data_IF_681137911095
#
_entry.id   IF_681137911095
#
_cell.length_a   1.000
_cell.length_b   1.000
_cell.length_c   1.000
_cell.angle_alpha   90.00
_cell.angle_beta   90.00
_cell.angle_gamma   90.00
#
_symmetry.space_group_name_H-M   'P 1'
#
loop_
_entity.id
_entity.type
_entity.pdbx_description
1 polymer ?
#
# COMPACT_ATOMS: atom_id res chain seq x y z
N UNK A 1 13.42 10.57 -2.62
CA UNK A 1 13.86 10.44 -0.92
C UNK A 1 13.53 9.41 -0.57
N UNK A 2 14.42 8.88 0.18
CA UNK A 2 14.31 7.57 0.71
C UNK A 2 13.29 7.14 1.97
N UNK A 3 12.20 6.13 1.71
CA UNK A 3 11.36 5.71 2.73
C UNK A 3 11.54 4.35 3.11
N UNK A 4 11.82 3.70 4.66
CA UNK A 4 11.74 2.48 4.89
C UNK A 4 10.78 1.81 4.52
N UNK A 5 10.30 0.66 4.55
CA UNK A 5 9.70 -0.36 4.38
C UNK A 5 9.74 -1.77 4.92
N UNK A 6 8.61 -2.13 5.17
CA UNK A 6 8.06 -3.63 6.27
C UNK A 6 7.09 -4.48 5.21
N UNK A 7 7.17 -5.57 5.92
CA UNK A 7 6.43 -6.30 5.14
C UNK A 7 5.51 -7.13 6.54
N UNK A 8 4.47 -7.39 6.61
CA UNK A 8 3.29 -8.09 7.91
C UNK A 8 2.19 -8.89 7.19
N UNK A 9 2.70 -10.13 7.17
CA UNK A 9 1.92 -11.06 6.70
C UNK A 9 2.04 -12.59 7.81
N UNK A 10 0.96 -13.45 7.23
CA UNK A 10 0.70 -14.88 7.37
C UNK A 10 2.11 -15.79 7.38
N UNK A 11 3.30 -16.33 8.05
CA UNK A 11 4.01 -17.23 7.44
C UNK A 11 4.08 -18.30 8.44
N UNK A 12 4.01 -19.91 7.56
CA UNK A 12 4.73 -20.86 8.51
C UNK A 12 6.17 -21.22 8.10
N UNK A 13 6.89 -20.47 9.02
CA UNK A 13 8.31 -21.27 9.02
C UNK A 13 8.57 -21.97 10.23
N UNK A 14 9.23 -22.63 10.09
CA UNK A 14 10.28 -23.40 11.08
C UNK A 14 10.39 -22.53 12.85
N UNK A 15 10.74 -21.38 12.24
CA UNK A 15 11.18 -20.33 13.74
C UNK A 15 9.73 -19.68 13.94
N UNK A 16 8.97 -19.41 13.40
CA UNK A 16 7.52 -18.63 13.80
C UNK A 16 6.08 -18.81 13.39
N UNK A 17 5.05 -19.47 13.40
CA UNK A 17 3.75 -19.45 12.89
C UNK A 17 2.82 -17.87 13.60
N UNK A 18 2.28 -17.58 12.51
CA UNK A 18 0.65 -16.66 12.52
C UNK A 18 1.31 -15.46 11.46
N UNK A 19 0.61 -14.35 12.10
CA UNK A 19 0.64 -13.21 11.67
C UNK A 19 2.09 -12.15 12.14
N UNK A 20 3.11 -11.80 11.35
CA UNK A 20 4.11 -11.13 11.78
C UNK A 20 5.25 -10.07 10.52
N UNK A 21 6.12 -9.45 11.33
CA UNK A 21 6.78 -8.66 10.35
C UNK A 21 7.98 -9.86 10.04
N UNK A 22 7.54 -9.77 8.20
CA UNK A 22 8.79 -10.87 7.46
C UNK A 22 9.49 -10.63 6.81
N UNK A 23 9.71 -9.43 6.40
CA UNK A 23 10.52 -8.66 5.74
C UNK A 23 10.85 -6.88 6.27
N UNK A 24 11.87 -6.31 6.44
CA UNK A 24 12.14 -4.96 6.53
C UNK A 24 13.55 -4.54 5.91
N UNK A 25 13.21 -3.20 5.52
CA UNK A 25 14.33 -2.45 5.26
C UNK A 25 15.37 -2.39 6.44
N UNK A 26 16.92 -2.27 5.76
CA UNK A 26 17.51 -1.42 7.01
C UNK A 26 17.54 -0.42 7.84
N UNK A 27 16.61 0.48 7.73
CA UNK A 27 16.56 1.21 8.87
C UNK A 27 15.38 1.19 9.70
N UNK A 28 14.83 -0.12 9.89
CA UNK A 28 13.30 -0.31 10.48
C UNK A 28 14.32 -1.20 11.89
N UNK A 29 13.86 -0.32 13.25
CA UNK A 29 15.24 -0.85 14.17
C UNK A 29 14.00 -2.09 14.89
N UNK A 30 14.21 -2.58 16.54
CA UNK A 30 14.13 -3.12 17.41
C UNK A 30 12.37 -2.81 17.46
N UNK A 31 12.69 -1.30 17.67
CA UNK A 31 11.57 -0.29 18.30
C UNK A 31 10.00 -0.21 17.27
N UNK A 32 10.36 0.05 16.22
CA UNK A 32 9.77 -0.11 15.17
C UNK A 32 8.99 -1.55 15.03
N UNK A 33 9.89 -2.03 14.81
CA UNK A 33 9.35 -3.62 14.71
C UNK A 33 8.22 -3.89 16.00
N UNK A 34 8.56 -3.70 17.02
CA UNK A 34 7.19 -3.75 17.75
C UNK A 34 6.20 -3.34 17.65
N UNK A 35 6.38 -1.42 17.41
CA UNK A 35 5.24 -0.77 16.95
C UNK A 35 4.34 -1.35 15.53
N UNK A 36 5.00 -1.95 14.72
CA UNK A 36 4.39 -2.46 13.65
C UNK A 36 3.38 -3.40 13.88
N UNK A 37 4.34 -4.51 14.57
CA UNK A 37 3.27 -5.42 15.17
C UNK A 37 1.80 -5.38 16.20
N UNK A 38 2.42 -4.19 17.00
CA UNK A 38 1.12 -3.42 17.47
C UNK A 38 -0.25 -3.38 16.65
N UNK A 39 0.69 -2.34 15.32
CA UNK A 39 -0.63 -2.19 14.32
C UNK A 39 -1.04 -3.14 13.31
N UNK A 40 -0.09 -4.25 12.90
CA UNK A 40 -0.57 -5.33 12.29
C UNK A 40 -2.09 -5.93 12.73
N UNK A 41 -2.80 -6.29 11.12
CA UNK A 41 -4.37 -6.72 11.17
C UNK A 41 -3.84 -8.01 11.62
N UNK A 42 -5.02 -8.19 12.39
CA UNK A 42 -5.38 -9.60 12.69
C UNK A 42 -5.83 -10.40 11.26
N UNK A 43 -6.51 -11.61 11.39
CA UNK A 43 -6.88 -12.32 10.47
C UNK A 43 -8.55 -11.77 10.07
N UNK A 44 -9.34 -11.80 9.22
CA UNK A 44 -10.66 -10.96 8.66
C UNK A 44 -10.86 -9.61 9.03
N UNK A 45 -9.76 -8.87 9.29
CA UNK A 45 -9.72 -7.54 9.54
C UNK A 45 -10.28 -6.29 8.40
N UNK A 46 -10.38 -6.63 7.25
CA UNK A 46 -10.79 -6.42 5.92
C UNK A 46 -12.35 -6.39 6.06
N UNK A 47 -13.11 -5.28 5.63
CA UNK A 47 -14.67 -5.07 5.91
C UNK A 47 -15.22 -5.99 4.91
N UNK A 48 -15.18 -6.41 4.00
CA UNK A 48 -15.46 -7.09 3.41
C UNK A 48 -14.88 -8.73 2.97
N UNK A 49 -15.31 -9.49 2.70
CA UNK A 49 -14.58 -10.81 1.69
C UNK A 49 -14.46 -11.46 0.78
N UNK A 50 -14.65 -9.97 -0.17
CA UNK A 50 -14.68 -10.08 -1.78
C UNK A 50 -12.82 -9.77 -1.59
N UNK A 51 -12.04 -10.99 -3.01
CA UNK A 51 -10.71 -10.94 -2.59
C UNK A 51 -10.25 -9.39 -3.14
N UNK A 52 -10.55 -8.67 -4.06
CA UNK A 52 -10.04 -6.89 -4.37
C UNK A 52 -10.50 -6.16 -2.71
N UNK A 53 -10.98 -6.70 -1.65
CA UNK A 53 -10.83 -5.80 -0.23
C UNK A 53 -10.05 -5.36 -0.13
N UNK A 54 -9.42 -4.24 -0.07
CA UNK A 54 -8.07 -3.67 1.11
C UNK A 54 -8.93 -2.79 1.55
N UNK A 55 -7.05 -2.02 2.68
CA UNK A 55 -7.06 -0.87 3.63
C UNK A 55 -6.17 0.07 3.44
N UNK A 56 -6.24 1.51 3.64
CA UNK A 56 -5.00 1.87 3.95
C UNK A 56 -5.36 2.33 5.01
N UNK A 57 -4.04 2.53 5.94
CA UNK A 57 -4.46 2.66 7.15
C UNK A 57 -2.89 4.39 7.70
N UNK A 58 -3.37 4.54 8.30
CA UNK A 58 -1.69 5.87 9.09
C UNK A 58 -1.90 5.80 10.88
N UNK A 59 -0.46 5.46 10.87
CA UNK A 59 -0.45 5.52 12.43
C UNK A 59 0.97 6.11 13.13
N UNK A 60 1.05 6.52 14.10
CA UNK A 60 2.35 6.86 14.60
C UNK A 60 2.88 5.77 15.22
N UNK A 61 3.91 5.57 15.13
CA UNK A 61 5.28 4.58 15.54
C UNK A 61 5.74 4.94 16.75
N UNK A 62 6.58 6.58 16.26
CA UNK A 62 6.69 7.16 17.96
C UNK A 62 6.84 8.00 17.35
N UNK A 63 7.48 9.55 18.29
CA UNK A 63 7.32 10.81 18.10
C UNK A 63 7.25 11.85 16.58
N UNK A 64 7.96 11.37 16.03
CA UNK A 64 8.63 11.39 14.94
C UNK A 64 8.70 10.74 13.68
N UNK A 65 8.10 9.44 13.70
CA UNK A 65 7.79 8.33 13.04
C UNK A 65 6.49 7.70 12.87
N UNK A 66 5.96 7.74 11.22
CA UNK A 66 4.85 7.64 11.04
C UNK A 66 4.47 6.17 10.19
N UNK A 67 4.05 5.24 10.15
CA UNK A 67 2.98 4.36 9.16
C UNK A 67 2.48 4.79 8.25
N UNK A 68 2.18 4.55 7.04
CA UNK A 68 1.63 4.67 6.16
C UNK A 68 0.98 3.03 5.44
N UNK A 69 0.21 2.18 5.78
CA UNK A 69 0.22 0.89 5.92
C UNK A 69 -0.92 0.79 4.41
N UNK A 70 -0.74 -0.59 3.34
CA UNK A 70 -2.16 -0.65 2.48
C UNK A 70 -1.86 -2.54 3.16
N UNK A 71 -3.28 -2.88 3.41
CA UNK A 71 -3.49 -4.28 3.49
C UNK A 71 -4.49 -4.54 2.58
N UNK A 72 -4.49 -6.17 2.25
CA UNK A 72 -4.83 -6.52 1.16
C UNK A 72 -4.79 -7.93 1.33
N UNK A 73 -6.42 -8.75 0.72
CA UNK A 73 -6.03 -10.04 1.02
C UNK A 73 -4.86 -11.06 0.08
N UNK A 74 -4.11 -11.65 0.18
CA UNK A 74 -2.83 -12.88 -0.18
C UNK A 74 -3.39 -14.20 -0.50
N UNK A 75 -3.05 -14.78 -0.77
CA UNK A 75 -3.03 -16.34 -1.09
C UNK A 75 -3.99 -16.81 -0.31
N UNK A 76 -3.95 -18.27 -0.52
CA UNK A 76 -5.39 -18.57 0.64
C UNK A 76 -5.01 -19.23 2.41
N UNK A 77 -5.70 -18.73 3.36
CA UNK A 77 -5.29 -18.96 4.48
C UNK A 77 -4.38 -20.23 5.11
N UNK A 78 -3.23 -20.76 5.38
CA UNK A 78 -2.47 -21.61 5.82
C UNK A 78 -3.18 -22.52 7.01
N UNK A 79 -3.84 -21.84 7.77
CA UNK A 79 -3.53 -22.16 9.39
C UNK A 79 -5.36 -23.43 9.37
N UNK A 80 -5.91 -23.52 8.24
CA UNK A 80 -7.02 -24.57 8.47
C UNK A 80 -8.08 -23.75 8.86
N UNK A 81 -8.76 -22.62 8.96
CA UNK A 81 -9.12 -21.55 9.35
C UNK A 81 -10.20 -21.06 7.89
N UNK A 82 -10.20 -21.51 6.90
CA UNK A 82 -10.48 -21.01 5.70
C UNK A 82 -10.11 -19.54 5.51
N UNK A 83 -10.89 -19.47 4.23
CA UNK A 83 -10.33 -17.45 4.20
C UNK A 83 -9.03 -17.37 3.58
N UNK A 84 -8.63 -15.78 3.17
CA UNK A 84 -7.40 -15.81 2.96
C UNK A 84 -6.68 -15.09 4.03
N UNK A 85 -5.16 -15.39 4.02
CA UNK A 85 -4.48 -14.66 4.60
C UNK A 85 -4.65 -12.59 4.07
N UNK A 86 -3.92 -12.47 5.43
CA UNK A 86 -3.58 -10.82 4.77
C UNK A 86 -2.43 -10.71 4.85
N UNK A 87 -2.17 -9.61 3.86
CA UNK A 87 -0.90 -8.97 3.72
C UNK A 87 -0.86 -7.35 3.62
N UNK A 88 0.09 -7.22 4.29
CA UNK A 88 0.23 -5.64 4.73
C UNK A 88 1.67 -5.31 4.56
N UNK A 89 1.73 -3.96 3.76
CA UNK A 89 3.18 -3.41 3.35
C UNK A 89 2.90 -1.85 4.44
N UNK A 90 4.19 -2.02 4.81
CA UNK A 90 4.09 -0.37 5.54
C UNK A 90 5.20 0.22 4.82
N UNK A 91 5.06 1.59 4.69
CA UNK A 91 6.20 2.24 4.14
C UNK A 91 6.31 3.48 5.64
N UNK A 92 7.07 3.72 6.07
CA UNK A 92 7.72 4.40 7.32
C UNK A 92 8.43 5.33 7.16
N UNK A 93 7.64 6.60 7.79
CA UNK A 93 8.26 7.80 7.70
C UNK A 93 8.86 8.63 8.70
N UNK A 94 10.09 9.74 8.51
CA UNK A 94 9.76 10.68 9.17
C UNK A 94 9.55 11.71 9.42
N UNK A 95 9.03 12.51 10.24
CA UNK A 95 8.24 14.08 10.15
C UNK A 95 8.58 14.50 9.51
N UNK A 96 9.57 15.02 8.92
CA UNK A 96 10.15 15.86 7.82
C UNK A 96 9.87 15.39 7.02
N UNK A 97 9.91 14.42 6.14
CA UNK A 97 9.41 13.61 5.27
C UNK A 97 7.64 13.94 4.87
N UNK A 98 6.88 13.32 6.11
CA UNK A 98 5.50 13.75 5.75
C UNK A 98 5.07 15.37 6.11
N UNK A 99 5.95 16.64 6.33
CA UNK A 99 6.07 17.30 6.02
C UNK A 99 6.09 17.96 4.38
N UNK A 100 6.78 17.40 3.77
CA UNK A 100 6.65 17.57 2.32
C UNK A 100 5.67 17.01 2.13
N UNK A 101 4.25 16.97 1.98
CA UNK A 101 2.74 16.06 1.88
C UNK A 101 2.18 17.15 2.91
N UNK A 102 2.41 18.55 3.34
CA UNK A 102 1.56 18.72 4.42
C UNK A 102 1.19 18.18 5.54
N UNK A 103 1.51 17.23 5.88
CA UNK A 103 0.81 15.98 6.96
C UNK A 103 -0.54 15.81 6.30
N UNK A 104 -0.14 15.36 5.44
CA UNK A 104 -1.65 14.61 4.59
C UNK A 104 -1.28 13.29 4.30
N UNK A 105 -1.57 12.33 4.96
CA UNK A 105 -1.14 11.41 4.80
C UNK A 105 -1.39 10.50 4.07
N UNK A 106 -2.95 10.82 3.22
CA UNK A 106 -3.28 10.37 2.26
C UNK A 106 -3.08 10.65 1.11
N UNK A 107 -2.34 12.06 0.81
CA UNK A 107 -1.84 12.61 -0.34
C UNK A 107 -0.33 11.48 -0.78
N UNK A 108 0.28 11.12 0.85
CA UNK A 108 1.41 10.41 0.42
C UNK A 108 0.78 8.84 0.30
N UNK A 109 -0.21 8.33 0.55
CA UNK A 109 -0.66 6.59 0.38
C UNK A 109 -0.70 7.07 -1.26
N UNK A 110 -1.80 7.80 -1.97
CA UNK A 110 -1.87 7.68 -3.03
C UNK A 110 -0.93 8.01 -4.11
N UNK A 111 0.25 8.75 -3.63
CA UNK A 111 1.46 9.08 -4.37
C UNK A 111 2.04 7.82 -4.41
N UNK A 112 2.22 7.22 -3.27
CA UNK A 112 2.74 5.79 -3.08
C UNK A 112 2.17 4.51 -4.15
N UNK A 113 1.25 4.68 -3.97
CA UNK A 113 0.24 4.33 -4.37
C UNK A 113 0.11 3.94 -6.39
N UNK A 114 0.23 5.19 -6.56
CA UNK A 114 0.66 5.47 -8.03
C UNK A 114 2.32 5.22 -8.80
N UNK A 115 2.84 5.37 -7.68
CA UNK A 115 4.25 4.82 -8.09
C UNK A 115 4.31 2.93 -7.83
N UNK A 116 3.82 2.35 -7.37
CA UNK A 116 3.42 1.06 -7.00
C UNK A 116 4.23 0.82 -5.62
N UNK A 117 4.69 1.73 -4.65
CA UNK A 117 5.57 1.52 -3.30
C UNK A 117 4.73 0.78 -2.63
N UNK A 118 3.20 0.69 -2.86
CA UNK A 118 2.77 -0.17 -1.56
C UNK A 118 1.67 -1.11 -2.71
N UNK A 119 2.40 -1.89 -3.38
CA UNK A 119 2.22 -2.89 -4.75
C UNK A 119 2.61 -3.69 -3.59
N UNK A 120 1.70 -5.53 -3.63
CA UNK A 120 2.09 -6.59 -3.22
C UNK A 120 3.30 -7.08 -4.05
N UNK A 121 3.96 -7.90 -3.63
CA UNK A 121 5.15 -8.68 -4.06
C UNK A 121 4.93 -10.08 -4.18
N UNK A 122 5.41 -10.96 -5.22
CA UNK A 122 4.81 -12.17 -4.86
C UNK A 122 6.03 -13.18 -4.36
N UNK A 123 6.81 -12.46 -4.89
CA UNK A 123 8.44 -12.95 -4.02
C UNK A 123 8.64 -12.57 -2.67
N UNK A 124 8.74 -12.46 -1.47
CA UNK A 124 9.57 -11.84 -0.75
C UNK A 124 10.98 -12.09 -0.21
N UNK A 125 11.72 -10.83 -0.43
CA UNK A 125 13.11 -11.16 -0.03
C UNK A 125 13.42 -11.18 1.65
N UNK A 126 14.51 -11.76 2.23
CA UNK A 126 14.44 -11.40 3.47
C UNK A 126 14.92 -10.70 3.93
N UNK A 127 15.29 -9.26 3.15
CA UNK A 127 15.46 -7.90 3.29
C UNK A 127 15.00 -6.82 2.19
N UNK A 128 14.79 -5.73 2.31
CA UNK A 128 14.07 -4.98 1.52
C UNK A 128 14.70 -3.78 1.36
N UNK A 129 15.01 -3.22 0.35
CA UNK A 129 15.53 -2.14 -0.17
C UNK A 129 14.41 -0.67 0.47
N UNK A 130 14.97 0.38 0.34
CA UNK A 130 14.12 1.73 0.79
C UNK A 130 13.62 1.73 -0.66
N UNK A 131 12.63 2.68 -0.79
CA UNK A 131 11.87 3.10 -1.77
C UNK A 131 12.10 4.38 -2.16
N UNK A 132 12.48 4.91 -3.14
CA UNK A 132 12.43 6.18 -3.49
C UNK A 132 10.93 6.87 -3.87
N UNK A 133 10.75 8.21 -3.13
CA UNK A 133 9.23 8.70 -3.49
C UNK A 133 9.70 10.40 -3.68
N UNK A 134 8.93 10.91 -4.27
CA UNK A 134 9.12 12.35 -4.44
C UNK A 134 8.52 12.92 -3.17
N UNK A 135 9.36 14.33 -2.71
CA UNK A 135 9.26 14.64 -1.21
C UNK A 135 8.07 15.42 -0.70
N UNK A 136 7.54 15.84 -2.33
CA UNK A 136 6.18 16.19 -2.25
C UNK A 136 4.61 15.42 -3.10
N UNK A 137 3.40 15.46 -3.02
CA UNK A 137 2.43 14.98 -3.47
C UNK A 137 2.67 15.32 -5.34
N UNK A 138 2.02 13.61 -6.18
CA UNK A 138 2.44 13.66 -7.49
C UNK A 138 1.10 14.75 -7.69
N UNK A 139 1.32 15.67 -8.82
CA UNK A 139 0.43 16.89 -8.97
C UNK A 139 -0.97 15.65 -9.35
N UNK A 140 -2.14 16.38 -8.68
CA UNK A 140 -3.52 15.62 -9.41
C UNK A 140 -3.99 16.38 -10.36
N UNK A 141 -4.25 15.75 -11.82
CA UNK A 141 -5.51 16.17 -12.62
C UNK A 141 -6.19 16.31 -11.93
N UNK A 142 -6.80 17.21 -11.45
CA UNK A 142 -8.11 17.79 -10.84
C UNK A 142 -9.30 17.46 -12.26
N UNK A 143 -10.69 16.83 -12.13
CA UNK A 143 -11.25 16.48 -13.52
C UNK A 143 -12.27 17.51 -12.75
N UNK A 144 -13.00 18.01 -14.21
CA UNK A 144 -13.60 19.18 -14.10
C UNK A 144 -14.78 18.50 -13.37
N UNK A 145 -15.06 19.87 -12.37
CA UNK A 145 -16.44 18.87 -11.58
C UNK A 145 -17.53 19.47 -11.86
N UNK A 146 -18.51 18.04 -12.74
CA UNK A 146 -19.35 18.52 -14.17
C UNK A 146 -19.08 16.99 -14.72
N UNK A 147 -20.20 17.01 -15.09
CA UNK A 147 -20.73 15.59 -16.05
C UNK A 147 -19.58 15.18 -17.35
N UNK A 148 -18.63 15.93 -17.08
CA UNK A 148 -17.56 15.23 -18.44
C UNK A 148 -17.06 14.33 -17.61
N UNK A 149 -17.13 13.07 -18.22
CA UNK A 149 -15.98 11.72 -17.47
C UNK A 149 -14.54 12.28 -18.29
N UNK A 150 -13.92 12.13 -16.99
CA UNK A 150 -12.18 11.92 -17.96
C UNK A 150 -12.16 11.35 -19.29
N UNK A 151 -11.71 12.13 -19.93
CA UNK A 151 -11.80 11.69 -21.55
C UNK A 151 -11.56 10.53 -21.33
N UNK A 152 -11.82 9.28 -21.76
CA UNK A 152 -11.24 8.38 -21.76
C UNK A 152 -10.07 7.82 -22.34
N UNK A 153 -9.81 8.88 -23.54
CA UNK A 153 -8.49 8.33 -24.08
C UNK A 153 -7.75 9.10 -23.41
N UNK A 154 -7.66 9.80 -22.44
CA UNK A 154 -6.44 10.53 -21.85
C UNK A 154 -6.16 9.27 -20.61
N UNK A 155 -7.10 8.66 -20.05
CA UNK A 155 -6.68 7.28 -19.15
C UNK A 155 -5.50 6.73 -20.15
N UNK A 156 -6.35 6.18 -21.78
CA UNK A 156 -6.06 5.63 -22.53
C UNK A 156 -4.45 5.82 -23.03
N UNK A 157 -4.08 7.34 -22.87
CA UNK A 157 -3.41 7.64 -24.25
C UNK A 157 -2.12 7.52 -22.68
N UNK A 158 -2.48 8.37 -21.59
CA UNK A 158 -1.53 7.75 -20.51
C UNK A 158 -0.66 6.54 -20.26
N UNK A 159 -2.12 5.42 -20.48
CA UNK A 159 -1.78 3.89 -20.40
C UNK A 159 -0.69 3.47 -21.36
N UNK A 160 -1.02 3.96 -23.03
CA UNK A 160 -0.42 3.55 -23.83
C UNK A 160 0.99 4.25 -23.94
N UNK A 161 1.52 5.36 -23.46
CA UNK A 161 2.60 6.22 -23.31
C UNK A 161 3.90 5.21 -22.00
N UNK A 162 3.21 3.69 -21.47
CA UNK A 162 4.00 3.05 -20.72
C UNK A 162 4.07 3.51 -18.99
N UNK A 163 3.44 4.82 -18.92
CA UNK A 163 3.04 5.22 -17.81
C UNK A 163 2.27 4.84 -17.19
N UNK A 164 2.85 4.26 -15.29
CA UNK A 164 1.94 3.87 -14.46
C UNK A 164 0.58 4.79 -14.12
N UNK A 165 -0.02 4.51 -14.03
CA UNK A 165 -1.84 4.73 -13.28
C UNK A 165 -2.34 3.76 -12.13
N UNK A 166 -2.39 5.17 -11.00
CA UNK A 166 -3.37 4.27 -10.11
C UNK A 166 -4.87 5.39 -10.51
N UNK A 167 -6.14 4.24 -10.39
CA UNK A 167 -7.33 5.18 -10.90
C UNK A 167 -7.53 4.81 -9.31
N UNK A 168 -8.11 5.86 -8.16
CA UNK A 168 -8.47 5.98 -7.22
C UNK A 168 -10.22 6.29 -7.27
N UNK A 169 -11.09 5.84 -6.11
CA UNK A 169 -12.56 6.52 -6.28
C UNK A 169 -13.29 5.67 -6.93
N UNK A 170 -12.90 4.52 -7.62
CA UNK A 170 -13.74 3.71 -8.44
C UNK A 170 -14.39 2.14 -7.42
N UNK A 171 -15.08 2.74 -7.38
CA UNK A 171 -15.63 0.98 -6.49
C UNK A 171 -15.43 -0.36 -7.21
N UNK A 172 -15.22 -0.72 -8.45
CA UNK A 172 -14.85 -1.12 -9.47
C UNK A 172 -13.88 -0.93 -10.58
N UNK A 173 -12.49 -0.44 -10.42
CA UNK A 173 -11.63 0.14 -11.63
C UNK A 173 -11.66 -1.13 -12.84
N UNK A 174 -11.40 -2.45 -12.76
CA UNK A 174 -11.25 -3.12 -13.28
C UNK A 174 -12.31 -3.26 -15.15
N UNK A 175 -13.59 -3.28 -14.42
CA UNK A 175 -14.62 -3.24 -15.35
C UNK A 175 -14.42 -2.19 -16.43
N UNK A 176 -14.49 -1.00 -16.06
CA UNK A 176 -14.44 0.34 -16.38
C UNK A 176 -12.60 0.24 -16.73
N UNK A 177 -11.72 -0.31 -16.96
CA UNK A 177 -10.35 -0.33 -17.62
C UNK A 177 -10.61 -1.28 -18.78
N UNK A 178 -11.57 -2.32 -18.46
CA UNK A 178 -12.27 -3.54 -19.39
C UNK A 178 -12.68 -2.45 -20.69
N UNK A 179 -13.23 -1.87 -20.37
CA UNK A 179 -13.91 -0.62 -21.03
C UNK A 179 -13.37 0.22 -22.06
N UNK A 180 -11.94 0.17 -22.21
CA UNK A 180 -11.20 1.15 -22.50
C UNK A 180 -10.36 0.63 -23.36
N UNK A 181 -9.77 -0.91 -23.00
CA UNK A 181 -9.06 -1.63 -23.81
C UNK A 181 -9.61 -2.41 -25.15
N UNK A 182 -10.82 -1.96 -25.39
CA UNK A 182 -11.47 -2.38 -26.60
C UNK A 182 -11.48 -1.68 -27.39
#
# INVERSE_FOLDING_TARGET
MEVNQAIFTSTRSRKSQGYHVVAISSGVDQELLRQLHVWGPSHASLLSDETDAESLNFHPLSDKRYAVSRTVYGGPEYSGRGGFQVFTRYLILHQDQLQGYAFNALEFAYTALALGALRLTMSLPDRLSTVDLPEKPLARVALPRGESPVPMDEVGRILLLGSRVAILGLEKPLPVLALLMR
#
